data_IF_579733244748
#
_entry.id   IF_579733244748
#
_cell.length_a   1.000
_cell.length_b   1.000
_cell.length_c   1.000
_cell.angle_alpha   90.00
_cell.angle_beta   90.00
_cell.angle_gamma   90.00
#
_symmetry.space_group_name_H-M   'P 1'
#
loop_
_entity.id
_entity.type
_entity.pdbx_description
1 polymer ?
#
# COMPACT_ATOMS: atom_id res chain seq x y z
N UNK A 1 -10.97 -12.65 -1.20
CA UNK A 1 -10.26 -11.71 -0.57
C UNK A 1 -11.67 -10.95 -0.55
N UNK A 2 -11.44 -9.67 0.83
CA UNK A 2 -12.45 -9.16 1.55
C UNK A 2 -12.75 -8.08 -0.12
N UNK A 3 -13.95 -7.93 -0.27
CA UNK A 3 -14.75 -6.94 -1.25
C UNK A 3 -14.06 -5.84 -1.69
N UNK A 4 -12.54 -5.32 -1.69
CA UNK A 4 -12.32 -4.27 -1.76
C UNK A 4 -12.39 -3.23 -3.21
N UNK A 5 -12.99 -2.28 -2.50
CA UNK A 5 -13.18 -0.88 -3.55
C UNK A 5 -11.88 0.05 -3.38
N UNK A 6 -11.54 -0.11 -5.03
CA UNK A 6 -9.92 0.17 -5.36
C UNK A 6 -10.22 1.55 -6.04
N UNK A 7 -9.64 3.15 -5.14
CA UNK A 7 -9.75 4.05 -5.89
C UNK A 7 -8.93 3.88 -7.13
N UNK A 8 -8.73 5.24 -7.92
CA UNK A 8 -8.13 5.29 -8.88
C UNK A 8 -6.73 5.05 -9.21
N UNK A 9 -5.08 4.54 -9.84
CA UNK A 9 -4.00 4.45 -9.40
C UNK A 9 -3.17 5.94 -9.32
N UNK A 10 -2.91 5.70 -8.45
CA UNK A 10 -1.82 6.72 -7.98
C UNK A 10 -0.23 6.90 -8.72
N UNK A 11 0.12 7.36 -9.40
CA UNK A 11 1.63 7.30 -10.13
C UNK A 11 2.47 8.46 -9.97
N UNK A 12 3.66 8.16 -9.64
CA UNK A 12 4.54 9.32 -9.67
C UNK A 12 5.59 8.76 -11.00
N UNK A 13 5.85 10.05 -11.40
CA UNK A 13 6.68 10.60 -13.03
C UNK A 13 7.65 9.40 -12.52
N UNK A 14 7.92 8.37 -13.77
CA UNK A 14 8.80 7.66 -13.75
C UNK A 14 8.71 6.02 -13.03
N UNK A 15 7.86 6.08 -12.34
CA UNK A 15 8.04 5.17 -11.40
C UNK A 15 6.38 3.90 -11.23
N UNK A 16 6.47 3.17 -10.42
CA UNK A 16 5.17 2.01 -10.18
C UNK A 16 3.79 3.19 -9.87
N UNK A 17 3.54 2.93 -10.27
CA UNK A 17 1.55 3.07 -10.15
C UNK A 17 1.03 2.07 -8.84
N UNK A 18 0.52 3.16 -7.76
CA UNK A 18 -0.48 2.43 -6.60
C UNK A 18 -1.65 2.58 -6.59
N UNK A 19 -2.29 1.85 -5.90
CA UNK A 19 -3.57 1.69 -5.94
C UNK A 19 -4.04 1.51 -4.43
N UNK A 20 -4.75 2.50 -3.57
CA UNK A 20 -5.79 2.71 -2.31
C UNK A 20 -6.94 2.19 -2.33
N UNK A 21 -6.88 0.95 -1.40
CA UNK A 21 -8.50 0.05 -1.58
C UNK A 21 -8.91 0.22 0.09
N UNK A 22 -10.45 0.15 0.41
CA UNK A 22 -10.94 0.08 1.38
C UNK A 22 -11.69 -0.91 1.75
N UNK A 23 -12.05 -1.79 2.64
CA UNK A 23 -12.78 -2.90 2.62
C UNK A 23 -14.07 -1.93 3.27
N UNK A 24 -15.20 -2.85 3.37
CA UNK A 24 -17.09 -2.76 4.43
C UNK A 24 -15.98 -2.65 5.43
N UNK A 25 -15.23 -2.61 6.19
CA UNK A 25 -14.84 -2.54 7.86
C UNK A 25 -13.50 -1.26 7.72
N UNK A 26 -13.61 -0.80 6.61
CA UNK A 26 -12.68 0.68 6.80
C UNK A 26 -11.40 0.43 6.77
N UNK A 27 -11.00 -0.94 6.81
CA UNK A 27 -9.40 -1.35 6.78
C UNK A 27 -8.51 -0.83 5.50
N UNK A 28 -7.77 0.10 5.40
CA UNK A 28 -6.94 0.70 4.14
C UNK A 28 -6.22 -0.44 3.63
N UNK A 29 -6.29 -0.77 2.24
CA UNK A 29 -5.00 -1.04 1.54
C UNK A 29 -4.44 -0.30 0.68
N UNK A 30 -3.15 -0.94 0.12
CA UNK A 30 -2.38 -0.34 -0.75
C UNK A 30 -1.76 -1.15 -1.58
N UNK A 31 -2.00 -1.41 -2.51
CA UNK A 31 -1.43 -2.28 -4.02
C UNK A 31 -0.84 -1.38 -5.22
N UNK A 32 0.22 -2.48 -6.07
CA UNK A 32 0.50 -1.97 -7.22
C UNK A 32 -0.82 -2.21 -8.15
N UNK A 33 -1.07 -1.03 -8.92
CA UNK A 33 -1.74 -1.31 -10.27
C UNK A 33 -1.74 -2.44 -11.26
N UNK A 34 -2.83 -3.21 -10.72
CA UNK A 34 -2.33 -4.84 -11.50
C UNK A 34 -2.40 -5.75 -10.80
N UNK A 35 -1.71 -5.57 -9.55
CA UNK A 35 -1.84 -6.33 -8.65
C UNK A 35 -2.45 -6.31 -7.61
N UNK A 36 -3.58 -6.14 -7.21
CA UNK A 36 -4.85 -5.52 -6.41
C UNK A 36 -4.97 -7.13 -5.57
N UNK A 37 -4.69 -8.34 -5.80
CA UNK A 37 -4.15 -9.43 -5.29
C UNK A 37 -3.22 -9.73 -4.25
N UNK A 38 -2.21 -8.81 -4.41
CA UNK A 38 -0.73 -8.73 -3.47
C UNK A 38 -1.38 -7.22 -3.09
N UNK A 39 -2.08 -7.05 -1.96
CA UNK A 39 -2.19 -5.80 -1.39
C UNK A 39 -1.60 -5.85 0.17
N UNK A 40 -0.51 -4.94 0.73
CA UNK A 40 -0.60 -4.47 1.89
C UNK A 40 -1.81 -4.21 2.82
N UNK A 41 -1.79 -4.76 3.89
CA UNK A 41 -3.10 -4.29 4.69
C UNK A 41 -2.36 -3.04 5.55
N UNK A 42 -3.11 -2.33 6.12
CA UNK A 42 -3.06 -1.21 6.79
C UNK A 42 -3.39 -1.36 8.38
N UNK A 43 -2.61 -2.64 9.02
CA UNK A 43 -3.22 -2.74 10.31
C UNK A 43 -2.47 -1.60 11.41
N UNK A 44 -2.80 -1.21 12.46
CA UNK A 44 -2.09 -0.60 13.22
C UNK A 44 -0.48 -0.97 13.93
N UNK A 45 -1.14 -2.31 13.77
CA UNK A 45 0.74 -3.59 13.76
C UNK A 45 1.59 -3.36 12.14
N UNK A 46 0.77 -3.16 11.13
CA UNK A 46 1.28 -2.87 9.56
C UNK A 46 1.93 -1.36 9.60
N UNK A 47 1.49 -0.62 10.13
CA UNK A 47 1.57 0.98 10.23
C UNK A 47 3.06 1.49 10.98
N UNK A 48 2.92 0.54 12.16
CA UNK A 48 4.36 0.15 13.15
C UNK A 48 5.04 -0.41 12.41
N UNK A 49 5.03 -1.42 11.44
CA UNK A 49 6.06 -2.13 11.23
C UNK A 49 6.50 -1.31 9.78
N UNK A 50 6.29 -0.57 9.11
CA UNK A 50 6.20 0.52 8.29
C UNK A 50 6.66 1.29 8.74
N UNK A 51 7.01 2.40 9.78
CA UNK A 51 7.47 3.36 10.66
C UNK A 51 8.81 2.60 10.82
N UNK A 52 8.85 1.80 11.85
CA UNK A 52 10.03 0.60 11.59
C UNK A 52 10.94 0.38 10.92
N UNK A 53 10.48 -0.14 9.58
CA UNK A 53 11.33 -0.09 8.53
C UNK A 53 11.67 0.63 7.88
N UNK A 54 11.22 1.67 7.79
CA UNK A 54 11.43 3.09 6.97
C UNK A 54 12.52 3.81 8.04
N UNK A 55 12.11 3.83 9.43
CA UNK A 55 13.60 4.20 10.11
C UNK A 55 14.88 3.30 10.14
N UNK A 56 14.60 2.13 9.98
CA UNK A 56 15.98 1.10 9.72
C UNK A 56 16.09 1.13 7.93
N UNK A 57 15.98 2.48 7.25
CA UNK A 57 16.57 2.43 5.80
C UNK A 57 15.58 1.62 4.84
N UNK A 58 15.12 0.25 5.51
CA UNK A 58 14.68 -0.52 4.53
C UNK A 58 13.50 -0.48 3.64
N UNK A 59 13.06 0.83 3.54
CA UNK A 59 12.17 1.83 2.81
C UNK A 59 13.08 2.77 1.64
N UNK A 60 14.58 2.90 1.87
CA UNK A 60 15.47 3.88 1.06
C UNK A 60 14.81 3.66 -0.53
N UNK A 61 14.80 2.38 -0.64
CA UNK A 61 14.64 1.71 -2.39
C UNK A 61 13.06 1.85 -2.93
N UNK A 62 12.38 2.76 -2.24
CA UNK A 62 10.76 3.30 -2.08
C UNK A 62 10.93 4.54 -3.00
N UNK A 63 11.91 5.36 -2.74
CA UNK A 63 12.29 6.68 -3.20
C UNK A 63 13.19 6.72 -4.41
N UNK A 64 13.75 5.59 -4.73
CA UNK A 64 13.99 5.69 -6.15
C UNK A 64 13.54 5.60 -7.36
#
# INVERSE_FOLDING_TARGET
>A
MPDITWEDPYCAEGNSCFRIGTDAEGNAYIALNGQEDHYLTDTLEALRTLITDIKAGKADHLLA
#
